data_IF_669127192006
#
_entry.id   IF_669127192006
#
_cell.length_a   1.000
_cell.length_b   1.000
_cell.length_c   1.000
_cell.angle_alpha   90.00
_cell.angle_beta   90.00
_cell.angle_gamma   90.00
#
_symmetry.space_group_name_H-M   'P 1'
#
loop_
_entity.id
_entity.type
_entity.pdbx_description
1 polymer ?
#
# COMPACT_ATOMS: atom_id res chain seq x y z
N UNK A 1 16.70 -13.26 12.49
CA UNK A 1 15.40 -12.67 11.50
C UNK A 1 16.17 -12.18 11.34
N UNK A 2 16.07 -11.71 9.42
CA UNK A 2 16.45 -11.51 8.48
C UNK A 2 15.27 -10.21 7.12
N UNK A 3 15.92 -8.89 7.22
CA UNK A 3 14.89 -7.94 6.50
C UNK A 3 15.67 -7.82 5.44
N UNK A 4 14.63 -8.07 4.24
CA UNK A 4 15.06 -7.75 2.48
C UNK A 4 14.53 -6.43 2.45
N UNK A 5 15.30 -5.49 2.17
CA UNK A 5 15.02 -4.12 1.71
C UNK A 5 14.56 -3.88 0.16
N UNK A 6 13.57 -3.57 -0.35
CA UNK A 6 13.76 -3.85 -1.83
C UNK A 6 13.31 -2.25 -2.62
N UNK A 7 13.75 -1.92 -3.14
CA UNK A 7 13.94 -0.19 -3.89
C UNK A 7 14.02 -0.83 -5.56
N UNK A 8 12.55 -0.53 -5.99
CA UNK A 8 12.58 0.01 -7.50
C UNK A 8 12.61 0.98 -7.97
N UNK A 9 13.81 1.62 -9.17
CA UNK A 9 13.68 2.97 -9.60
C UNK A 9 13.52 2.68 -11.52
N UNK A 10 13.42 3.90 -11.55
CA UNK A 10 13.18 3.84 -13.33
C UNK A 10 13.11 5.14 -13.24
N UNK A 11 14.70 6.00 -14.11
CA UNK A 11 14.09 7.29 -14.12
C UNK A 11 13.74 8.29 -13.41
N UNK A 12 14.21 7.94 -12.01
CA UNK A 12 13.68 8.70 -10.64
C UNK A 12 15.22 8.99 -9.77
N UNK A 13 16.63 9.61 -10.34
CA UNK A 13 17.97 9.48 -9.65
C UNK A 13 17.58 10.13 -8.09
N UNK A 14 16.94 11.50 -7.98
CA UNK A 14 15.99 12.05 -7.02
C UNK A 14 15.68 11.31 -5.98
N UNK A 15 14.70 10.67 -6.32
CA UNK A 15 14.50 9.54 -5.35
C UNK A 15 14.89 8.35 -5.12
N UNK A 16 15.90 7.66 -5.94
CA UNK A 16 16.89 7.07 -5.78
C UNK A 16 17.61 7.55 -4.35
N UNK A 17 18.24 8.65 -4.60
CA UNK A 17 18.94 9.81 -2.82
C UNK A 17 18.37 9.20 -2.24
N UNK A 18 16.98 9.99 -2.33
CA UNK A 18 16.63 10.19 -0.84
C UNK A 18 15.92 8.89 -0.37
N UNK A 19 15.43 8.14 -0.81
CA UNK A 19 15.79 6.36 -0.53
C UNK A 19 16.77 5.97 0.24
N UNK A 20 18.09 6.56 -0.36
CA UNK A 20 19.37 6.11 0.10
C UNK A 20 19.90 7.08 1.84
N UNK A 21 19.74 7.88 1.20
CA UNK A 21 19.88 9.14 2.13
C UNK A 21 19.24 8.75 4.05
N UNK A 22 18.18 8.19 3.82
CA UNK A 22 16.92 7.53 4.55
C UNK A 22 17.48 6.13 5.22
N UNK A 23 17.88 5.52 4.41
CA UNK A 23 18.73 4.24 4.78
C UNK A 23 20.22 4.54 5.46
N UNK A 24 21.20 5.54 4.74
CA UNK A 24 22.34 5.43 5.03
C UNK A 24 22.63 5.10 6.54
N UNK A 25 22.04 5.67 7.68
CA UNK A 25 22.65 5.02 8.93
C UNK A 25 22.90 3.82 9.38
N UNK A 26 21.85 2.81 8.80
CA UNK A 26 21.53 1.62 9.09
C UNK A 26 22.43 0.83 7.77
N UNK A 27 23.11 1.40 7.11
CA UNK A 27 23.71 1.14 5.84
C UNK A 27 25.32 0.69 6.59
N UNK A 28 25.25 2.43 7.18
CA UNK A 28 26.94 2.94 7.91
C UNK A 28 27.16 1.31 9.21
N UNK A 29 26.41 0.99 9.74
CA UNK A 29 25.99 0.22 10.84
C UNK A 29 25.90 -1.05 10.90
N UNK A 30 25.93 -1.46 9.52
CA UNK A 30 25.78 -2.50 8.96
C UNK A 30 27.08 -3.67 9.12
N UNK A 31 28.14 -3.36 9.22
CA UNK A 31 29.29 -4.11 9.61
C UNK A 31 29.58 -4.78 10.89
N UNK A 32 28.51 -4.04 11.73
CA UNK A 32 28.50 -5.42 12.92
C UNK A 32 27.25 -6.22 13.17
N UNK A 33 26.86 -5.49 12.44
CA UNK A 33 25.19 -7.02 11.88
C UNK A 33 24.49 -6.63 11.01
N UNK A 34 24.30 -8.01 9.97
CA UNK A 34 23.99 -8.26 8.94
C UNK A 34 22.29 -8.44 9.20
N UNK A 35 21.32 -8.16 10.30
CA UNK A 35 20.08 -8.20 10.15
C UNK A 35 19.61 -8.12 8.79
N UNK A 36 20.31 -7.15 7.84
CA UNK A 36 18.95 -6.72 6.25
C UNK A 36 20.47 -6.66 5.33
N UNK A 37 19.29 -6.73 3.98
CA UNK A 37 19.80 -6.47 3.17
C UNK A 37 19.26 -5.37 2.10
N UNK A 38 19.37 -4.53 1.16
CA UNK A 38 19.47 -4.25 0.45
C UNK A 38 19.55 -4.35 -1.39
N UNK A 39 18.47 -4.12 -1.80
CA UNK A 39 18.25 -4.73 -3.30
C UNK A 39 17.74 -4.08 -4.31
N UNK A 40 18.39 -3.55 -4.78
CA UNK A 40 17.52 -2.54 -5.73
C UNK A 40 17.79 -3.23 -7.63
N UNK A 41 16.45 -2.38 -7.92
CA UNK A 41 16.09 -3.65 -9.08
C UNK A 41 15.53 -2.20 -10.13
N UNK A 42 16.40 -1.55 -10.91
CA UNK A 42 16.66 -0.16 -11.61
C UNK A 42 15.80 -1.31 -13.61
N UNK A 43 14.88 -0.12 -13.82
CA UNK A 43 14.43 -0.52 -15.00
C UNK A 43 15.23 -0.40 -16.45
N UNK A 44 16.56 -0.31 -16.05
CA UNK A 44 17.11 0.76 -17.01
C UNK A 44 17.46 1.99 -17.28
N UNK A 45 17.38 2.64 -16.38
CA UNK A 45 17.43 4.16 -16.43
C UNK A 45 18.78 4.77 -17.32
N UNK A 46 18.55 6.00 -17.77
CA UNK A 46 19.44 6.68 -18.28
C UNK A 46 19.83 8.29 -18.20
N UNK A 47 19.45 8.43 -16.72
CA UNK A 47 19.54 10.04 -15.68
C UNK A 47 20.38 9.86 -14.82
N UNK A 48 21.50 8.92 -14.86
CA UNK A 48 22.42 8.94 -14.24
C UNK A 48 22.28 7.48 -12.66
N UNK A 49 21.20 6.88 -12.69
CA UNK A 49 20.69 5.83 -11.69
C UNK A 49 21.69 4.81 -11.71
N UNK A 50 21.98 4.45 -12.54
CA UNK A 50 22.86 3.21 -12.75
C UNK A 50 24.32 3.56 -12.69
N UNK A 51 25.16 4.92 -12.71
CA UNK A 51 26.18 5.47 -11.92
C UNK A 51 26.52 5.66 -10.54
N UNK A 52 25.29 6.18 -9.83
CA UNK A 52 25.05 5.68 -8.56
C UNK A 52 25.37 4.83 -8.03
N UNK A 53 24.26 3.63 -8.38
CA UNK A 53 24.08 2.18 -7.85
C UNK A 53 25.67 1.59 -8.18
N UNK A 54 26.18 1.95 -9.42
CA UNK A 54 28.00 1.39 -9.18
C UNK A 54 28.49 1.93 -8.11
N UNK A 55 28.19 3.52 -8.28
CA UNK A 55 29.23 4.28 -7.20
C UNK A 55 29.24 3.68 -5.66
N UNK A 56 27.77 3.17 -5.38
CA UNK A 56 27.85 2.99 -4.16
C UNK A 56 27.61 1.28 -3.33
N UNK A 57 27.99 0.28 -4.88
CA UNK A 57 27.80 -0.73 -4.34
C UNK A 57 28.39 -1.65 -3.69
N UNK A 58 29.04 -1.09 -3.07
CA UNK A 58 29.69 -1.78 -2.00
C UNK A 58 28.85 -1.83 -0.66
N UNK A 59 27.86 -0.46 -0.49
CA UNK A 59 26.79 -0.78 0.09
C UNK A 59 25.24 -1.33 0.09
N UNK A 60 25.20 -2.33 -1.54
CA UNK A 60 23.84 -2.79 -1.93
C UNK A 60 24.58 -4.22 -1.90
N UNK A 61 23.21 -4.77 -1.49
CA UNK A 61 24.04 -6.53 -1.41
C UNK A 61 23.41 -6.95 -3.06
N UNK A 62 22.58 -6.59 -3.71
CA UNK A 62 21.92 -6.72 -5.17
C UNK A 62 21.43 -5.36 -5.52
N UNK A 63 22.24 -5.20 -7.11
CA UNK A 63 21.18 -4.48 -8.04
C UNK A 63 20.84 -5.32 -8.89
N UNK A 64 20.50 -4.95 -10.00
CA UNK A 64 20.11 -5.20 -11.55
C UNK A 64 20.00 -4.32 -12.04
N UNK A 65 20.26 -3.42 -13.52
CA UNK A 65 19.68 -2.45 -14.25
C UNK A 65 19.58 -2.91 -16.00
N UNK A 66 18.12 -3.24 -16.10
CA UNK A 66 17.68 -4.12 -17.46
C UNK A 66 16.25 -3.45 -17.46
N UNK A 67 15.99 -3.27 -18.37
CA UNK A 67 14.25 -3.27 -19.13
C UNK A 67 13.07 -4.18 -17.99
N UNK A 68 12.25 -3.51 -17.90
CA UNK A 68 11.29 -3.77 -17.28
C UNK A 68 9.89 -3.65 -17.47
N UNK A 69 8.83 -4.69 -17.58
CA UNK A 69 7.16 -4.83 -18.00
C UNK A 69 6.83 -3.89 -17.22
N UNK A 70 6.92 -2.86 -16.06
CA UNK A 70 6.60 -2.19 -14.88
C UNK A 70 6.53 -2.43 -13.80
N UNK A 71 5.99 -1.97 -12.58
CA UNK A 71 6.45 -1.81 -11.25
C UNK A 71 6.10 -3.46 -10.73
N UNK A 72 5.28 -3.53 -10.79
CA UNK A 72 5.30 -5.48 -10.12
C UNK A 72 6.46 -6.29 -10.98
N UNK A 73 6.60 -6.05 -12.05
CA UNK A 73 7.40 -7.02 -12.80
C UNK A 73 9.01 -6.77 -12.16
N UNK A 74 8.94 -5.16 -11.98
CA UNK A 74 10.47 -4.67 -10.75
C UNK A 74 10.41 -5.25 -9.65
N UNK A 75 9.41 -5.31 -8.82
CA UNK A 75 9.00 -5.67 -7.64
C UNK A 75 9.12 -7.57 -7.69
N UNK A 76 8.44 -8.11 -8.39
CA UNK A 76 9.11 -9.50 -8.33
C UNK A 76 10.47 -10.32 -8.51
N UNK A 77 10.99 -8.92 -9.47
CA UNK A 77 12.41 -9.63 -9.35
C UNK A 77 13.30 -9.14 -8.27
N UNK A 78 12.67 -8.10 -7.41
CA UNK A 78 13.22 -7.96 -6.16
C UNK A 78 12.75 -9.18 -5.28
N UNK A 79 11.69 -9.56 -5.31
CA UNK A 79 11.24 -10.92 -3.99
C UNK A 79 12.00 -12.29 -4.76
N UNK A 80 12.58 -12.25 -5.96
CA UNK A 80 12.81 -13.75 -6.33
C UNK A 80 14.90 -13.54 -6.17
N UNK A 81 15.24 -11.75 -5.87
CA UNK A 81 16.54 -11.85 -5.31
C UNK A 81 17.08 -11.68 -3.34
N UNK A 82 15.42 -11.49 -3.08
CA UNK A 82 15.48 -11.38 -1.54
C UNK A 82 15.51 -13.05 -1.03
N UNK A 83 16.75 -12.72 0.04
CA UNK A 83 16.91 -13.94 1.24
C UNK A 83 16.25 -13.53 2.65
N UNK A 84 16.02 -12.80 3.25
CA UNK A 84 15.18 -12.30 3.76
C UNK A 84 13.93 -13.04 4.35
N UNK A 85 13.85 -12.86 5.75
CA UNK A 85 12.17 -13.60 6.31
C UNK A 85 11.52 -12.66 5.98
N UNK A 86 11.49 -11.55 5.93
CA UNK A 86 10.35 -10.26 5.89
C UNK A 86 11.01 -9.59 4.64
N UNK A 87 10.11 -8.75 3.71
CA UNK A 87 10.31 -8.02 2.96
C UNK A 87 9.60 -6.69 3.04
N UNK A 88 10.25 -6.11 2.65
CA UNK A 88 9.96 -4.56 2.98
C UNK A 88 10.53 -3.48 1.86
N UNK A 89 9.43 -2.52 1.06
CA UNK A 89 9.58 -2.04 -0.52
C UNK A 89 9.39 -0.59 -0.03
N UNK A 90 10.74 -0.02 -0.53
CA UNK A 90 10.72 1.27 -0.10
C UNK A 90 11.21 1.69 -1.49
N UNK A 91 10.36 2.11 -2.64
CA UNK A 91 10.69 2.71 -4.28
C UNK A 91 11.39 3.82 -4.24
N UNK A 92 12.02 3.87 -5.07
CA UNK A 92 13.13 5.32 -5.02
C UNK A 92 12.16 6.63 -4.92
N UNK A 93 12.37 7.18 -4.21
CA UNK A 93 11.42 8.27 -3.23
C UNK A 93 10.76 8.33 -1.76
N UNK A 94 10.68 6.78 -2.05
CA UNK A 94 9.85 6.35 -0.39
C UNK A 94 11.32 6.86 0.50
N UNK A 95 10.62 6.84 2.13
CA UNK A 95 11.95 6.90 2.80
C UNK A 95 11.70 5.89 3.74
N UNK A 96 12.79 5.50 4.52
CA UNK A 96 12.24 4.70 6.06
C UNK A 96 12.33 6.19 7.31
N UNK A 97 11.29 6.55 8.19
CA UNK A 97 11.51 7.50 9.12
C UNK A 97 12.40 7.48 10.12
N UNK A 98 13.18 8.53 9.88
CA UNK A 98 14.27 8.82 10.97
C UNK A 98 14.15 8.10 12.25
N UNK A 99 13.36 8.36 12.92
CA UNK A 99 13.09 8.18 14.38
C UNK A 99 12.50 6.65 14.32
N UNK A 100 12.47 5.32 13.72
CA UNK A 100 12.52 4.09 13.26
C UNK A 100 14.33 3.41 13.53
N UNK A 101 14.21 3.09 14.77
CA UNK A 101 15.55 2.71 15.19
C UNK A 101 15.55 0.89 14.30
N UNK A 102 16.68 0.55 14.26
CA UNK A 102 17.00 -0.89 13.85
C UNK A 102 16.27 -1.94 15.09
N UNK A 103 16.89 -1.54 16.12
CA UNK A 103 16.58 -2.73 17.61
C UNK A 103 14.54 -2.60 17.25
N UNK A 104 14.02 -1.53 17.37
CA UNK A 104 12.37 -1.44 17.54
C UNK A 104 11.56 -2.10 16.37
N UNK A 105 12.26 -2.40 15.12
CA UNK A 105 11.71 -2.48 14.25
C UNK A 105 12.18 -4.73 14.01
N UNK A 106 13.16 -4.98 14.24
CA UNK A 106 13.80 -6.26 14.86
C UNK A 106 12.86 -6.55 15.87
N UNK A 107 12.33 -5.70 16.56
CA UNK A 107 11.43 -6.32 17.74
C UNK A 107 9.91 -6.38 17.13
N UNK A 108 9.75 -5.86 16.72
CA UNK A 108 8.25 -5.70 16.12
C UNK A 108 7.99 -7.22 14.75
N UNK A 109 9.12 -7.20 14.34
CA UNK A 109 9.41 -8.31 13.44
C UNK A 109 8.99 -9.79 14.28
N UNK A 110 10.32 -9.95 15.33
CA UNK A 110 9.73 -11.33 16.00
C UNK A 110 8.44 -11.15 16.65
N UNK A 111 7.52 -10.66 16.11
CA UNK A 111 5.76 -11.12 16.51
C UNK A 111 5.86 -12.03 15.75
N UNK A 112 6.48 -12.55 14.83
CA UNK A 112 6.01 -13.62 13.67
C UNK A 112 5.26 -13.92 12.58
N UNK A 113 4.18 -12.68 13.10
CA UNK A 113 2.87 -12.49 11.61
C UNK A 113 3.03 -12.46 10.65
N UNK A 114 3.00 -12.97 9.67
CA UNK A 114 3.05 -13.13 8.05
C UNK A 114 3.11 -11.66 7.58
N UNK A 115 2.41 -10.71 7.93
CA UNK A 115 1.98 -9.32 7.25
C UNK A 115 2.35 -8.49 9.19
N UNK A 116 2.94 -7.88 8.98
CA UNK A 116 3.41 -6.61 9.86
C UNK A 116 3.63 -5.10 9.52
N UNK A 117 2.40 -4.51 9.53
CA UNK A 117 2.57 -2.48 9.67
C UNK A 117 2.52 -2.72 10.52
N UNK A 118 2.88 -0.92 10.39
CA UNK A 118 3.17 -0.03 10.96
C UNK A 118 2.40 1.38 10.55
N UNK A 119 2.42 2.64 11.27
CA UNK A 119 1.60 3.66 10.85
C UNK A 119 2.68 4.22 9.56
N UNK A 120 2.67 5.40 9.12
CA UNK A 120 2.59 6.10 7.63
C UNK A 120 2.57 7.44 7.87
N UNK A 121 3.98 8.37 7.42
CA UNK A 121 3.69 9.34 7.01
C UNK A 121 3.22 9.65 5.57
N UNK A 122 2.64 10.47 5.48
CA UNK A 122 2.63 10.83 4.18
C UNK A 122 2.79 12.19 3.45
N UNK A 123 3.60 12.54 2.94
CA UNK A 123 4.36 13.83 2.78
C UNK A 123 3.46 14.67 1.45
N UNK A 124 3.11 15.73 1.35
CA UNK A 124 2.55 16.41 0.45
C UNK A 124 3.14 17.19 -0.48
N UNK A 125 3.33 18.04 -1.42
CA UNK A 125 3.67 18.47 -2.24
C UNK A 125 4.83 19.77 -1.68
N UNK A 126 3.87 20.44 -1.11
CA UNK A 126 4.77 21.78 -0.09
C UNK A 126 5.65 20.88 1.19
N UNK A 127 6.04 19.75 1.19
CA UNK A 127 7.13 19.00 2.13
C UNK A 127 6.41 18.54 3.06
N UNK A 128 4.90 18.83 3.54
CA UNK A 128 4.18 18.59 4.84
C UNK A 128 4.12 17.33 4.87
N UNK A 129 4.37 16.70 6.50
CA UNK A 129 3.85 15.40 6.55
C UNK A 129 2.76 15.35 7.40
N UNK A 130 1.85 14.39 6.93
CA UNK A 130 0.31 14.11 7.56
C UNK A 130 0.90 12.15 8.57
N UNK A 131 0.42 12.52 9.47
CA UNK A 131 0.98 10.97 10.00
C UNK A 131 -1.06 10.25 9.84
N UNK A 132 -0.56 9.00 9.76
CA UNK A 132 -2.00 8.09 8.74
C UNK A 132 -1.76 7.11 9.73
N UNK A 133 -2.07 7.54 10.92
CA UNK A 133 -2.51 5.71 12.01
C UNK A 133 -3.37 4.60 11.44
N UNK A 134 -2.51 3.76 11.39
CA UNK A 134 -3.25 2.46 11.00
C UNK A 134 -4.00 1.65 12.16
N UNK A 135 -5.03 0.83 11.94
CA UNK A 135 -6.16 0.24 13.11
C UNK A 135 -5.59 -1.32 13.30
N UNK A 136 -5.64 -1.37 14.07
CA UNK A 136 -5.38 -2.82 14.46
C UNK A 136 -6.10 -4.15 14.04
N UNK A 137 -7.40 -3.64 13.14
CA UNK A 137 -7.95 -4.56 12.83
C UNK A 137 -8.37 -4.11 11.17
N UNK A 138 -8.06 -4.82 10.39
CA UNK A 138 -7.60 -4.70 8.48
C UNK A 138 -9.39 -5.42 8.46
N UNK A 139 -10.25 -4.37 7.76
CA UNK A 139 -11.08 -5.05 6.96
C UNK A 139 -10.96 -4.49 5.40
N UNK A 140 -11.88 -5.16 4.81
CA UNK A 140 -12.11 -4.71 2.88
C UNK A 140 -12.06 -3.49 2.64
N UNK A 141 -13.14 -2.59 4.18
CA UNK A 141 -12.78 -1.05 3.89
C UNK A 141 -11.65 -0.81 3.77
N UNK A 142 -10.77 -1.04 4.31
CA UNK A 142 -9.25 -0.50 4.27
C UNK A 142 -8.91 -0.14 3.14
N UNK A 143 -8.62 -1.44 2.56
CA UNK A 143 -8.24 -1.41 0.83
C UNK A 143 -8.71 -0.94 0.12
N UNK A 144 -10.31 -0.62 0.19
CA UNK A 144 -11.10 0.23 -0.66
C UNK A 144 -10.98 1.45 -0.56
N UNK A 145 -10.35 2.02 0.39
CA UNK A 145 -9.95 3.64 0.84
C UNK A 145 -8.38 4.01 0.56
N UNK A 146 -7.33 2.53 0.03
CA UNK A 146 -6.45 3.41 0.01
C UNK A 146 -5.48 3.21 0.84
N UNK A 147 -6.00 3.03 2.00
CA UNK A 147 -5.37 3.43 3.28
C UNK A 147 -4.02 2.88 3.97
N UNK A 148 -3.78 1.53 3.36
CA UNK A 148 -2.73 0.35 3.77
C UNK A 148 -1.72 0.30 2.14
N UNK A 149 -0.37 1.16 2.67
CA UNK A 149 0.46 1.09 1.93
C UNK A 149 1.28 0.50 1.76
N UNK A 150 2.17 -0.45 0.94
CA UNK A 150 3.08 -1.09 0.73
C UNK A 150 4.27 -1.11 1.88
N UNK A 151 4.49 0.66 1.53
CA UNK A 151 5.90 1.19 1.95
C UNK A 151 5.30 1.08 3.95
N UNK A 152 4.38 0.59 4.27
CA UNK A 152 4.04 0.41 5.63
C UNK A 152 4.04 -0.90 6.34
N UNK A 153 4.11 -1.83 4.90
CA UNK A 153 4.33 -3.70 5.60
C UNK A 153 5.68 -4.21 5.12
N UNK A 154 5.77 -5.06 6.20
CA UNK A 154 6.94 -5.74 6.11
C UNK A 154 6.22 -7.44 5.87
N UNK A 155 6.44 -7.98 5.20
CA UNK A 155 5.46 -8.87 4.76
C UNK A 155 6.47 -10.31 4.48
N UNK A 156 6.07 -11.19 5.23
CA UNK A 156 7.01 -12.66 5.02
C UNK A 156 7.40 -13.19 4.04
N UNK A 157 8.28 -13.32 3.60
CA UNK A 157 8.81 -13.66 2.56
C UNK A 157 7.90 -15.06 1.86
N UNK A 158 7.84 -16.18 3.01
CA UNK A 158 6.92 -17.68 2.54
C UNK A 158 5.38 -17.25 1.81
N UNK A 159 5.10 -15.88 2.14
CA UNK A 159 3.53 -15.84 1.19
C UNK A 159 3.79 -15.72 -0.31
N UNK A 160 5.42 -15.71 -0.40
CA UNK A 160 5.52 -14.99 -1.83
C UNK A 160 6.31 -16.36 -2.62
N UNK A 161 6.02 -17.60 -1.76
CA UNK A 161 6.53 -18.83 -2.20
C UNK A 161 5.83 -19.47 -3.45
N UNK A 162 4.23 -19.01 -3.23
CA UNK A 162 3.59 -19.43 -4.19
C UNK A 162 3.27 -18.95 -5.26
N UNK A 163 3.01 -17.75 -4.60
CA UNK A 163 2.02 -17.04 -5.56
C UNK A 163 3.16 -15.12 -5.61
N UNK A 164 3.43 -14.94 -6.75
CA UNK A 164 4.18 -13.46 -6.86
C UNK A 164 3.24 -12.51 -7.12
N UNK A 165 3.59 -11.21 -7.26
CA UNK A 165 2.33 -9.66 -7.56
C UNK A 165 2.11 -10.07 -9.53
N UNK A 166 0.48 -10.06 -9.31
CA UNK A 166 0.17 -10.58 -10.66
C UNK A 166 0.18 -9.01 -11.57
N UNK A 167 1.36 -9.05 -12.44
CA UNK A 167 1.57 -8.29 -13.73
C UNK A 167 0.82 -7.68 -14.52
N UNK A 168 0.05 -8.08 -14.52
CA UNK A 168 -1.53 -7.60 -15.40
C UNK A 168 -2.16 -6.14 -14.66
N UNK A 169 -1.89 -6.27 -13.39
CA UNK A 169 -2.13 -5.07 -12.78
C UNK A 169 -0.92 -3.73 -12.46
N UNK A 170 -1.23 -2.74 -12.85
CA UNK A 170 -0.45 -1.57 -12.71
C UNK A 170 0.16 -0.55 -11.63
N UNK A 171 -0.86 -0.90 -10.63
CA UNK A 171 -1.10 -0.04 -9.54
C UNK A 171 -1.18 -0.49 -8.32
N UNK A 172 -2.04 -1.67 -8.54
CA UNK A 172 -2.81 -1.83 -7.27
C UNK A 172 -2.46 -3.77 -6.90
N UNK A 173 -1.32 -4.36 -7.44
CA UNK A 173 -1.33 -5.91 -7.19
C UNK A 173 -0.75 -6.08 -6.08
N UNK A 174 -0.47 -5.30 -5.64
CA UNK A 174 0.24 -5.45 -4.07
C UNK A 174 -0.93 -4.87 -2.99
N UNK A 175 -1.89 -4.54 -3.49
CA UNK A 175 -3.25 -4.43 -3.06
C UNK A 175 -3.91 -6.32 -3.18
N UNK A 176 -4.03 -6.46 -4.16
CA UNK A 176 -4.95 -8.12 -4.72
C UNK A 176 -3.57 -8.79 -4.03
N UNK A 177 -2.91 -8.88 -3.87
CA UNK A 177 -1.97 -9.85 -3.29
C UNK A 177 -2.47 -9.65 -1.79
N UNK A 178 -2.48 -8.84 -0.75
CA UNK A 178 -2.81 -8.92 0.34
C UNK A 178 -3.84 -9.08 0.68
N UNK A 179 -4.67 -8.42 0.05
CA UNK A 179 -6.62 -8.97 -0.26
C UNK A 179 -6.78 -10.17 -0.04
N UNK A 180 -5.86 -10.81 -0.99
CA UNK A 180 -5.86 -12.55 -1.18
C UNK A 180 -5.69 -12.95 0.00
N UNK A 181 -4.36 -12.81 0.29
CA UNK A 181 -3.56 -13.67 1.63
C UNK A 181 -4.16 -13.20 2.65
N UNK A 182 -5.21 -11.89 3.22
CA UNK A 182 -5.18 -11.88 4.40
C UNK A 182 -7.20 -12.52 4.28
N UNK A 183 -7.77 -12.30 3.15
CA UNK A 183 -9.22 -12.47 3.19
C UNK A 183 -9.72 -14.16 2.68
N UNK A 184 -8.61 -14.70 1.58
CA UNK A 184 -8.56 -15.95 1.44
C UNK A 184 -8.01 -17.12 2.10
N UNK A 185 -7.20 -16.86 2.47
CA UNK A 185 -5.73 -16.97 2.85
C UNK A 185 -5.71 -17.54 4.74
N UNK A 186 -6.28 -16.70 4.84
CA UNK A 186 -6.07 -16.41 6.04
C UNK A 186 -5.38 -15.93 7.25
N UNK A 187 -3.70 -15.25 6.41
CA UNK A 187 -2.54 -15.27 6.94
C UNK A 187 -2.69 -14.62 8.50
N UNK A 188 -1.66 -14.82 8.93
CA UNK A 188 -1.74 -14.11 10.35
C UNK A 188 -1.40 -12.42 9.98
N UNK A 189 -1.84 -10.80 10.40
CA UNK A 189 -1.62 -9.78 10.71
C UNK A 189 -0.89 -9.38 11.69
N UNK A 190 -0.56 -7.93 11.91
CA UNK A 190 -0.19 -7.45 13.32
C UNK A 190 0.05 -5.90 13.08
N UNK A 191 -0.73 -4.91 13.63
CA UNK A 191 -0.55 -4.16 13.49
C UNK A 191 0.70 -3.34 14.66
N UNK A 192 1.65 -2.44 14.12
CA UNK A 192 2.80 -2.05 15.01
C UNK A 192 2.31 -0.29 15.39
N UNK A 193 2.22 -0.05 16.18
CA UNK A 193 1.81 1.67 16.60
C UNK A 193 3.29 2.38 16.52
N UNK A 194 3.56 2.43 15.54
CA UNK A 194 5.36 3.36 15.20
C UNK A 194 4.89 3.32 13.69
N UNK A 195 5.37 4.41 13.40
CA UNK A 195 5.65 5.31 11.94
C UNK A 195 6.83 4.58 11.38
N UNK A 196 6.83 3.96 9.78
CA UNK A 196 8.26 3.43 9.84
C UNK A 196 8.50 3.97 8.56
N UNK A 197 7.64 4.03 8.13
CA UNK A 197 7.53 5.02 6.35
C UNK A 197 7.48 6.58 6.30
N UNK A 198 8.01 7.23 5.08
CA UNK A 198 7.39 8.68 4.91
C UNK A 198 7.47 7.95 3.50
N UNK A 199 6.16 8.44 2.93
CA UNK A 199 5.90 8.61 0.90
C UNK A 199 4.96 9.46 0.38
N UNK A 200 5.60 10.06 -0.49
CA UNK A 200 5.08 11.05 -1.35
C UNK A 200 3.52 10.95 -1.97
N UNK A 201 1.94 12.21 -1.39
CA UNK A 201 1.17 11.81 -1.80
C UNK A 201 1.00 11.94 -3.51
N UNK A 202 1.92 12.37 -4.06
CA UNK A 202 1.51 12.92 -5.47
C UNK A 202 2.05 11.50 -6.39
N UNK A 203 2.31 10.99 -5.94
CA UNK A 203 2.55 9.42 -6.88
C UNK A 203 2.06 8.91 -7.78
N UNK A 204 2.34 8.03 -8.75
CA UNK A 204 1.72 7.60 -10.08
C UNK A 204 0.20 7.12 -9.55
N UNK A 205 -0.05 6.52 -8.74
CA UNK A 205 -1.24 5.68 -7.93
C UNK A 205 -2.27 6.95 -7.67
N UNK A 206 -1.66 8.43 -7.03
CA UNK A 206 -2.86 9.61 -6.86
C UNK A 206 -2.99 10.33 -8.00
N UNK A 207 -2.02 10.17 -9.02
CA UNK A 207 -2.39 10.81 -10.62
C UNK A 207 -3.35 10.12 -11.15
N UNK A 208 -3.07 8.62 -11.15
CA UNK A 208 -3.77 7.89 -11.96
C UNK A 208 -5.20 7.39 -11.31
N UNK A 209 -5.63 8.17 -10.44
CA UNK A 209 -6.50 7.26 -9.11
C UNK A 209 -7.68 6.78 -9.84
N UNK A 210 -8.53 7.83 -10.69
CA UNK A 210 -10.10 7.52 -10.90
C UNK A 210 -10.02 6.53 -12.48
N UNK A 211 -8.62 6.45 -13.24
CA UNK A 211 -8.41 5.95 -14.63
C UNK A 211 -8.43 5.00 -14.17
N UNK A 212 -7.30 4.45 -13.53
CA UNK A 212 -6.51 2.80 -13.52
C UNK A 212 -6.34 2.38 -11.97
N UNK A 213 -6.13 3.19 -10.92
CA UNK A 213 -6.20 2.78 -9.58
C UNK A 213 -7.21 2.42 -8.56
N UNK A 214 -8.59 3.14 -8.49
CA UNK A 214 -9.88 2.66 -8.55
C UNK A 214 -10.32 1.81 -9.49
N UNK A 215 -10.27 1.27 -11.07
CA UNK A 215 -10.42 0.43 -11.50
C UNK A 215 -9.92 -1.16 -10.74
N UNK A 216 -9.02 -1.02 -10.70
CA UNK A 216 -7.54 -2.41 -10.32
C UNK A 216 -8.24 -2.82 -8.89
N UNK A 217 -8.39 -1.76 -7.98
CA UNK A 217 -8.69 -1.93 -6.47
C UNK A 217 -10.44 -2.78 -6.38
N UNK A 218 -11.29 -2.05 -7.72
CA UNK A 218 -11.93 -3.06 -7.75
C UNK A 218 -11.90 -4.48 -8.39
N UNK A 219 -11.61 -3.97 -9.29
CA UNK A 219 -11.04 -5.93 -9.54
C UNK A 219 -10.42 -7.01 -9.14
N UNK A 220 -9.48 -6.32 -7.94
CA UNK A 220 -8.81 -7.10 -6.66
C UNK A 220 -9.59 -7.58 -5.65
N UNK A 221 -10.91 -6.45 -5.41
CA UNK A 221 -12.02 -7.09 -4.34
C UNK A 221 -12.59 -8.19 -5.19
N UNK A 222 -13.22 -8.08 -6.29
CA UNK A 222 -13.79 -8.94 -7.00
C UNK A 222 -13.47 -10.13 -7.21
N UNK A 223 -12.48 -10.16 -7.67
CA UNK A 223 -11.11 -11.52 -7.40
C UNK A 223 -11.49 -12.20 -6.16
N UNK A 224 -11.20 -11.58 -5.16
CA UNK A 224 -10.91 -11.95 -3.58
C UNK A 224 -11.75 -11.85 -3.21
N UNK A 225 -13.25 -11.77 -3.23
CA UNK A 225 -14.35 -12.26 -2.36
C UNK A 225 -15.55 -12.41 -3.11
N UNK A 226 -16.45 -12.89 -2.72
CA UNK A 226 -17.85 -13.21 -3.27
C UNK A 226 -18.59 -11.80 -3.20
N UNK A 227 -19.47 -11.52 -4.42
CA UNK A 227 -19.94 -10.35 -4.61
C UNK A 227 -19.13 -9.16 -4.21
N UNK A 228 -17.70 -9.14 -4.49
CA UNK A 228 -16.99 -7.71 -4.27
C UNK A 228 -17.19 -6.69 -4.72
N UNK A 229 -17.26 -6.94 -6.06
CA UNK A 229 -17.85 -5.75 -6.96
C UNK A 229 -19.00 -4.95 -6.45
N UNK A 230 -19.75 -5.52 -5.84
CA UNK A 230 -20.81 -4.75 -4.84
C UNK A 230 -20.42 -4.46 -3.90
N UNK A 231 -19.44 -5.21 -2.90
CA UNK A 231 -18.98 -4.22 -1.48
C UNK A 231 -18.54 -3.42 -1.90
N UNK A 232 -17.70 -3.05 -2.96
CA UNK A 232 -16.38 -2.29 -3.31
C UNK A 232 -17.63 -1.24 -3.79
N UNK A 233 -18.30 -1.47 -4.58
CA UNK A 233 -19.48 0.08 -4.86
C UNK A 233 -19.93 0.73 -4.00
N UNK A 234 -20.57 -0.40 -3.12
CA UNK A 234 -21.46 0.09 -2.10
C UNK A 234 -20.52 1.04 -1.02
N UNK A 235 -19.21 0.36 -0.84
CA UNK A 235 -18.34 1.35 0.21
C UNK A 235 -18.25 2.80 -0.06
N UNK A 236 -17.55 2.33 -1.78
CA UNK A 236 -17.19 3.63 -1.81
C UNK A 236 -18.38 4.82 -2.36
N UNK A 237 -19.72 4.35 -2.75
CA UNK A 237 -20.81 5.30 -2.29
C UNK A 237 -21.15 5.84 -1.43
N UNK A 238 -20.87 4.50 -0.16
CA UNK A 238 -20.95 5.52 1.27
C UNK A 238 -19.74 6.58 1.46
N UNK A 239 -18.97 6.37 1.30
CA UNK A 239 -17.42 7.56 1.57
C UNK A 239 -17.74 8.41 0.58
N UNK A 240 -18.11 8.52 -0.84
CA UNK A 240 -18.46 9.57 -1.28
C UNK A 240 -19.66 10.08 -0.94
N UNK A 241 -20.42 9.78 -0.35
CA UNK A 241 -21.66 10.71 0.47
C UNK A 241 -21.20 10.87 1.50
N UNK A 242 -20.63 10.62 2.57
CA UNK A 242 -19.70 11.11 3.74
C UNK A 242 -19.11 12.19 3.10
N UNK A 243 -18.42 12.62 2.07
CA UNK A 243 -17.69 13.15 1.73
C UNK A 243 -18.40 14.93 1.48
N UNK A 244 -17.58 15.99 2.14
CA UNK A 244 -18.50 17.09 1.87
C UNK A 244 -18.32 17.59 0.22
N UNK A 245 -17.61 17.11 -0.85
CA UNK A 245 -17.50 17.99 -2.39
C UNK A 245 -19.33 17.08 -2.19
N UNK A 246 -19.65 16.17 -2.04
CA UNK A 246 -20.73 15.11 -2.84
C UNK A 246 -22.19 16.10 -1.42
N UNK A 247 -21.95 16.66 -0.35
CA UNK A 247 -22.87 17.35 0.18
C UNK A 247 -22.83 18.64 -0.71
N UNK A 248 -22.08 19.18 -1.14
CA UNK A 248 -21.96 20.71 -1.75
C UNK A 248 -22.71 20.15 -2.72
N UNK A 249 -22.10 19.30 -3.80
CA UNK A 249 -22.72 18.87 -5.04
C UNK A 249 -24.63 18.48 -4.70
N UNK A 250 -25.01 18.08 -3.59
CA UNK A 250 -26.24 17.44 -3.06
C UNK A 250 -27.17 18.90 -2.86
N UNK A 251 -26.74 20.09 -2.06
CA UNK A 251 -26.57 21.42 -1.67
C UNK A 251 -27.23 22.37 -3.26
N UNK A 252 -26.57 21.70 -4.09
CA UNK A 252 -26.89 22.73 -5.06
C UNK A 252 -27.63 21.72 -6.04
N UNK A 253 -28.20 20.56 -6.42
CA UNK A 253 -28.96 20.21 -6.75
C UNK A 253 -30.18 20.23 -5.61
N UNK A 254 -29.86 20.21 -4.47
CA UNK A 254 -31.19 20.49 -3.80
C UNK A 254 -31.72 22.05 -3.42
N UNK A 255 -31.15 23.04 -4.22
CA UNK A 255 -31.56 24.50 -4.30
C UNK A 255 -32.64 24.52 -5.13
N UNK A 256 -32.69 23.41 -6.25
CA UNK A 256 -34.24 23.25 -7.22
C UNK A 256 -35.09 22.66 -6.04
N UNK A 257 -35.73 24.10 -5.55
CA UNK A 257 -37.51 23.15 -4.64
C UNK A 257 -38.15 22.00 -5.38
N UNK A 258 -38.44 21.80 -5.91
CA UNK A 258 -38.99 20.06 -6.88
C UNK A 258 -38.37 19.32 -6.78
N UNK A 259 -37.04 19.01 -6.91
CA UNK A 259 -36.04 17.97 -6.70
C UNK A 259 -35.75 17.51 -5.18
N UNK A 260 -35.70 18.59 -4.57
CA UNK A 260 -35.43 17.90 -3.11
C UNK A 260 -36.55 17.28 -2.03
N UNK A 261 -37.70 16.78 -2.51
CA UNK A 261 -38.45 16.01 -2.08
C UNK A 261 -38.75 14.68 -2.71
N UNK A 262 -38.33 14.59 -3.79
CA UNK A 262 -38.15 13.61 -4.64
C UNK A 262 -36.52 12.78 -4.40
N UNK A 263 -35.46 13.52 -4.55
CA UNK A 263 -33.82 13.23 -3.52
C UNK A 263 -34.31 12.46 -2.83
N UNK A 264 -34.84 13.68 -1.24
CA UNK A 264 -34.93 12.83 -0.45
C UNK A 264 -35.52 11.45 0.11
N UNK A 265 -36.40 10.83 -0.70
CA UNK A 265 -37.38 10.06 -0.76
C UNK A 265 -37.06 8.72 -1.04
N UNK A 266 -35.63 8.91 -2.50
CA UNK A 266 -35.25 7.96 -2.90
C UNK A 266 -33.72 7.62 -2.01
N UNK A 267 -33.24 8.55 -1.16
CA UNK A 267 -31.97 8.65 -0.20
C UNK A 267 -32.99 8.16 0.84
N UNK A 268 -33.69 8.34 1.37
CA UNK A 268 -34.58 7.49 2.60
C UNK A 268 -34.74 6.24 2.28
N UNK A 269 -35.40 5.90 1.15
CA UNK A 269 -35.64 4.22 0.57
C UNK A 269 -34.37 3.14 0.53
N UNK A 270 -33.13 4.24 -0.02
CA UNK A 270 -31.94 3.19 -0.11
C UNK A 270 -31.11 3.10 1.04
N UNK A 271 -31.17 4.05 2.10
CA UNK A 271 -30.90 3.90 3.48
C UNK A 271 -31.99 3.09 4.32
N UNK A 272 -33.14 2.89 4.31
CA UNK A 272 -34.00 2.13 4.93
C UNK A 272 -33.34 0.07 3.92
N UNK A 273 -33.20 0.70 3.05
CA UNK A 273 -33.14 -0.91 2.10
C UNK A 273 -31.80 -1.39 2.42
N UNK A 274 -30.86 -0.41 3.04
CA UNK A 274 -29.26 -0.72 3.37
C UNK A 274 -29.58 -1.12 5.11
N UNK A 275 -29.90 -0.64 5.56
CA UNK A 275 -30.18 -0.85 7.27
C UNK A 275 -31.24 -1.80 7.17
N UNK A 276 -31.97 -2.42 5.99
CA UNK A 276 -32.72 -4.11 6.80
C UNK A 276 -31.94 -5.04 6.40
N UNK A 277 -31.15 -5.10 4.81
CA UNK A 277 -30.30 -5.68 4.59
C UNK A 277 -29.10 -5.86 5.38
N UNK A 278 -28.53 -5.06 5.83
CA UNK A 278 -27.56 -5.08 7.28
C UNK A 278 -28.50 -5.69 8.76
N UNK A 279 -29.66 -5.49 9.28
CA UNK A 279 -30.64 -6.25 10.10
C UNK A 279 -30.58 -7.39 9.59
N UNK A 280 -30.83 -8.12 8.28
CA UNK A 280 -31.12 -9.08 7.79
C UNK A 280 -29.58 -10.45 7.83
N UNK A 281 -28.42 -9.47 7.59
CA UNK A 281 -27.04 -10.15 7.90
C UNK A 281 -26.20 -10.85 8.76
N UNK A 282 -26.99 -9.68 9.92
CA UNK A 282 -26.93 -9.75 11.95
C UNK A 282 -27.78 -11.05 12.25
N UNK A 283 -28.96 -11.21 11.56
CA UNK A 283 -29.92 -12.52 11.83
C UNK A 283 -29.63 -13.73 11.55
N UNK A 284 -28.52 -13.74 10.12
CA UNK A 284 -28.03 -15.32 9.58
C UNK A 284 -26.76 -15.21 10.04
N UNK A 285 -25.84 -14.71 10.67
CA UNK A 285 -25.08 -14.93 11.43
C UNK A 285 -25.19 -15.42 12.78
N UNK A 286 -26.33 -15.27 13.02
CA UNK A 286 -26.51 -15.93 14.69
C UNK A 286 -27.70 -16.69 14.82
N UNK A 287 -27.83 -17.85 13.64
CA UNK A 287 -28.11 -19.14 13.71
C UNK A 287 -27.40 -19.66 13.04
#
# INVERSE_FOLDING_TARGET
MFLSIVTITYSNLSGLHKTFDSLNAWLSERDNNHWFEWIVIDGGSKDGSVEFLNRHNHLIDYWVSEPDKGVYNAMNKGIKASKGDYLWFLNAGDCKIESLSAEDLQGCLREGSKIIYGDIFEEDCNGNRHLLKQTDSLSVDHFIGGHLSHQSMFISRDLFSTTLYDESFRIAADHDFVIKKLFLEHCTYKHVPIAVAVYESFGMSAQQYYSITRPELRRAVSQALDGGEYWYDSILMRRELDDEVLFNHMQYLTSAKRLRGVICKLLSLIITCYQWCKNAEIKIRNR
#
